data_IF_522795102684
#
_entry.id   IF_522795102684
#
_cell.length_a   1.000
_cell.length_b   1.000
_cell.length_c   1.000
_cell.angle_alpha   90.00
_cell.angle_beta   90.00
_cell.angle_gamma   90.00
#
_symmetry.space_group_name_H-M   'P 1'
#
loop_
_entity.id
_entity.type
_entity.pdbx_description
1 polymer ?
#
# COMPACT_ATOMS: atom_id res chain seq x y z
N UNK A 1 -9.17 -21.82 52.07
CA UNK A 1 -10.04 -22.01 50.33
C UNK A 1 -8.09 -21.78 49.83
N UNK A 2 -7.86 -20.94 49.70
CA UNK A 2 -6.56 -20.47 48.46
C UNK A 2 -5.49 -21.21 48.85
N UNK A 3 -5.14 -21.58 49.89
CA UNK A 3 -4.03 -22.42 50.42
C UNK A 3 -4.20 -24.13 50.28
N UNK A 4 -5.63 -24.68 50.54
CA UNK A 4 -6.39 -25.47 50.27
C UNK A 4 -6.50 -26.11 48.62
N UNK A 5 -6.59 -25.63 47.88
CA UNK A 5 -6.53 -25.22 46.45
C UNK A 5 -5.04 -25.42 46.13
N UNK A 6 -4.10 -24.76 46.23
CA UNK A 6 -2.66 -24.80 46.12
C UNK A 6 -2.08 -26.16 46.69
N UNK A 7 -2.50 -26.36 47.60
CA UNK A 7 -2.10 -27.85 48.33
C UNK A 7 -2.73 -28.87 47.77
N UNK A 8 -4.17 -29.44 46.99
CA UNK A 8 -4.47 -30.38 46.69
C UNK A 8 -4.82 -30.20 44.92
N UNK A 9 -4.44 -28.93 44.48
CA UNK A 9 -4.16 -28.98 42.84
C UNK A 9 -2.53 -28.78 42.48
N UNK A 10 -1.66 -29.63 43.18
CA UNK A 10 -0.60 -29.44 42.72
C UNK A 10 -0.06 -30.89 41.77
N UNK A 11 0.89 -30.39 41.38
CA UNK A 11 1.77 -31.33 40.51
C UNK A 11 3.27 -31.91 41.24
N UNK A 12 3.25 -33.15 42.05
CA UNK A 12 4.29 -33.30 43.18
C UNK A 12 5.35 -34.10 42.08
N UNK A 13 6.38 -34.18 41.86
CA UNK A 13 7.91 -34.86 41.76
C UNK A 13 7.96 -35.65 42.53
N UNK A 14 8.09 -37.43 42.52
CA UNK A 14 8.27 -38.03 43.12
C UNK A 14 9.25 -39.36 42.71
N UNK A 15 10.08 -38.70 42.10
CA UNK A 15 11.63 -39.50 41.70
C UNK A 15 10.92 -41.47 40.96
N UNK A 16 12.07 -41.72 41.27
CA UNK A 16 11.71 -43.52 40.62
C UNK A 16 12.12 -44.38 40.93
N UNK A 17 11.15 -45.48 41.13
CA UNK A 17 11.85 -46.84 41.64
C UNK A 17 12.82 -47.20 40.54
N UNK A 18 13.99 -47.43 41.30
CA UNK A 18 15.66 -48.36 41.14
C UNK A 18 16.13 -46.83 40.07
N UNK A 19 16.03 -46.16 40.65
CA UNK A 19 16.80 -44.41 40.09
C UNK A 19 18.32 -44.53 40.46
N UNK A 20 18.75 -43.87 39.56
CA UNK A 20 20.28 -43.62 40.00
C UNK A 20 20.59 -42.92 41.10
N UNK A 21 22.00 -43.12 41.34
CA UNK A 21 22.61 -44.41 41.42
C UNK A 21 21.50 -45.44 42.08
N UNK A 22 21.54 -46.40 41.15
CA UNK A 22 20.93 -47.85 41.89
C UNK A 22 21.65 -48.76 42.70
N UNK A 23 20.91 -49.68 43.41
CA UNK A 23 21.59 -50.79 44.10
C UNK A 23 22.22 -52.17 43.17
N UNK A 24 23.45 -52.89 43.48
CA UNK A 24 24.02 -53.95 42.36
C UNK A 24 22.77 -55.01 42.08
N UNK A 25 22.46 -55.29 40.70
CA UNK A 25 21.08 -56.11 40.41
C UNK A 25 19.62 -55.50 40.30
N UNK A 26 19.19 -54.41 40.38
CA UNK A 26 18.34 -53.53 40.63
C UNK A 26 18.04 -53.96 38.66
N UNK A 27 16.81 -54.75 38.87
CA UNK A 27 16.24 -55.12 37.84
C UNK A 27 14.92 -53.86 36.80
N UNK A 28 14.63 -53.87 37.59
CA UNK A 28 13.25 -52.47 37.29
C UNK A 28 13.84 -51.32 37.69
N UNK A 29 13.35 -50.34 36.74
CA UNK A 29 13.48 -48.63 36.74
C UNK A 29 11.93 -48.06 36.10
N UNK A 30 11.50 -47.09 37.10
CA UNK A 30 10.09 -46.94 36.50
C UNK A 30 10.03 -45.66 37.55
N UNK A 31 9.35 -44.52 36.65
CA UNK A 31 8.90 -43.14 37.37
C UNK A 31 7.98 -43.67 38.48
N UNK A 32 7.79 -42.21 39.49
CA UNK A 32 6.75 -43.01 40.48
C UNK A 32 5.87 -41.34 39.95
N UNK A 33 4.37 -41.66 39.87
CA UNK A 33 3.50 -40.72 39.73
C UNK A 33 2.99 -40.32 41.07
N UNK A 34 2.94 -39.06 41.54
CA UNK A 34 2.21 -39.20 42.92
C UNK A 34 1.02 -37.70 42.39
N UNK A 35 0.76 -36.88 42.69
CA UNK A 35 -0.34 -35.91 42.91
C UNK A 35 -0.19 -35.37 41.79
N UNK A 36 -1.01 -35.27 40.50
CA UNK A 36 -1.15 -34.53 39.68
C UNK A 36 -2.61 -33.08 39.53
N UNK A 37 -2.46 -32.29 38.68
CA UNK A 37 -3.49 -30.94 38.84
C UNK A 37 -5.09 -31.96 38.57
N UNK A 38 -5.78 -31.07 39.19
CA UNK A 38 -6.95 -31.40 38.73
C UNK A 38 -7.62 -31.12 37.85
N UNK A 39 -8.36 -31.77 37.23
CA UNK A 39 -9.28 -31.59 35.68
C UNK A 39 -10.64 -31.45 35.59
N UNK A 40 -11.30 -31.53 36.45
CA UNK A 40 -12.78 -31.19 36.30
C UNK A 40 -13.34 -30.25 37.65
N UNK A 41 -14.26 -29.80 37.61
CA UNK A 41 -15.47 -28.85 38.41
C UNK A 41 -15.51 -29.85 39.65
N UNK A 42 -15.93 -31.19 39.31
CA UNK A 42 -16.38 -32.44 40.20
C UNK A 42 -15.18 -32.22 41.09
N UNK A 43 -13.31 -32.85 40.71
CA UNK A 43 -12.57 -32.84 41.31
C UNK A 43 -12.22 -31.53 42.12
N UNK A 44 -12.43 -30.26 42.03
CA UNK A 44 -12.07 -28.84 42.52
C UNK A 44 -13.10 -28.89 43.94
N UNK A 45 -14.67 -29.33 43.11
CA UNK A 45 -16.03 -29.45 44.29
C UNK A 45 -15.28 -30.14 45.61
N UNK A 46 -14.66 -31.24 44.93
CA UNK A 46 -13.91 -32.82 46.27
C UNK A 46 -13.38 -32.18 47.46
N UNK A 47 -12.28 -31.22 47.34
CA UNK A 47 -11.37 -30.38 47.81
C UNK A 47 -11.48 -30.27 49.64
N UNK A 48 -11.08 -30.95 50.27
CA UNK A 48 -11.14 -30.78 51.62
C UNK A 48 -10.36 -29.65 52.10
N UNK A 49 -11.19 -28.73 52.72
CA UNK A 49 -11.42 -27.71 53.53
C UNK A 49 -10.60 -27.55 55.07
N UNK A 50 -11.35 -28.56 55.80
CA UNK A 50 -11.62 -28.58 57.54
C UNK A 50 -12.33 -29.61 57.39
N UNK A 51 -12.16 -30.49 58.45
CA UNK A 51 -13.15 -31.78 59.35
C UNK A 51 -13.18 -30.96 61.07
N UNK A 52 -14.35 -31.00 60.97
CA UNK A 52 -15.10 -30.47 62.43
C UNK A 52 -14.74 -31.51 63.60
N UNK A 53 -14.71 -30.91 64.57
CA UNK A 53 -14.98 -31.76 65.85
C UNK A 53 -15.80 -32.66 65.77
N UNK A 54 -16.48 -32.75 65.51
CA UNK A 54 -17.24 -33.91 65.55
C UNK A 54 -17.47 -34.86 63.77
N UNK A 55 -16.00 -34.55 63.45
CA UNK A 55 -15.69 -35.23 62.25
C UNK A 55 -16.35 -35.24 60.93
N UNK A 56 -16.93 -34.38 60.58
CA UNK A 56 -17.90 -34.11 59.50
C UNK A 56 -16.80 -33.16 59.05
N UNK A 57 -16.83 -33.30 57.58
CA UNK A 57 -16.21 -32.35 56.22
C UNK A 57 -16.63 -31.81 55.79
N UNK A 58 -15.75 -30.47 55.92
CA UNK A 58 -16.51 -29.39 54.94
C UNK A 58 -15.63 -29.23 53.63
N UNK A 59 -16.09 -29.49 51.90
CA UNK A 59 -15.47 -29.48 51.11
C UNK A 59 -16.01 -28.41 50.39
N UNK A 60 -15.26 -27.95 49.33
CA UNK A 60 -15.13 -26.87 48.36
C UNK A 60 -16.70 -26.35 47.93
N UNK A 61 -17.29 -27.23 47.71
CA UNK A 61 -18.55 -26.98 47.25
C UNK A 61 -19.83 -26.93 48.03
N UNK A 62 -19.24 -27.21 49.34
CA UNK A 62 -20.14 -27.14 50.48
C UNK A 62 -20.13 -25.52 50.57
N UNK A 63 -19.23 -24.42 50.39
CA UNK A 63 -18.86 -22.83 50.25
C UNK A 63 -18.55 -21.97 49.41
N UNK A 64 -19.23 -22.72 48.56
CA UNK A 64 -18.83 -21.90 46.49
C UNK A 64 -18.70 -23.20 45.29
N UNK A 65 -19.54 -22.13 45.12
CA UNK A 65 -20.09 -22.83 43.56
C UNK A 65 -18.89 -23.26 42.81
N UNK A 66 -19.01 -24.06 42.18
CA UNK A 66 -17.83 -24.32 41.48
C UNK A 66 -17.75 -24.99 39.96
N UNK A 67 -17.61 -23.98 38.56
CA UNK A 67 -18.48 -23.80 37.50
C UNK A 67 -17.05 -23.62 36.15
N UNK A 68 -16.92 -24.34 35.10
CA UNK A 68 -16.27 -24.06 34.38
C UNK A 68 -16.70 -22.54 33.84
N UNK A 69 -16.05 -21.58 33.86
CA UNK A 69 -16.37 -20.00 33.26
C UNK A 69 -14.95 -19.34 32.50
N UNK A 70 -15.44 -18.08 32.18
CA UNK A 70 -14.36 -17.61 31.23
C UNK A 70 -13.36 -17.12 32.65
N UNK A 71 -11.99 -16.36 32.39
CA UNK A 71 -11.18 -16.02 33.27
C UNK A 71 -11.74 -14.62 33.25
N UNK A 72 -12.05 -13.40 32.34
CA UNK A 72 -12.99 -12.54 33.30
C UNK A 72 -14.31 -12.48 32.48
N UNK A 73 -15.01 -10.98 32.68
CA UNK A 73 -16.75 -11.13 32.09
C UNK A 73 -16.87 -9.92 32.13
N UNK A 74 -15.91 -9.05 31.82
CA UNK A 74 -16.22 -7.57 31.03
C UNK A 74 -16.26 -7.51 29.78
N UNK A 75 -16.39 -8.17 28.91
CA UNK A 75 -16.36 -8.02 27.58
C UNK A 75 -17.88 -9.33 27.20
N UNK A 76 -18.85 -8.72 26.36
CA UNK A 76 -19.89 -9.67 25.97
C UNK A 76 -19.83 -9.46 24.65
N UNK A 77 -19.13 -10.27 23.65
CA UNK A 77 -19.12 -9.76 21.84
C UNK A 77 -20.95 -11.02 22.01
N UNK A 78 -21.23 -10.23 20.89
CA UNK A 78 -22.35 -10.38 20.18
C UNK A 78 -21.68 -10.46 18.61
N UNK A 79 -22.73 -11.35 17.45
CA UNK A 79 -22.54 -10.69 16.12
C UNK A 79 -23.99 -10.99 15.68
N UNK A 80 -24.88 -9.67 15.35
CA UNK A 80 -26.02 -10.12 14.53
C UNK A 80 -27.01 -10.73 15.92
N UNK A 81 -26.73 -9.88 17.03
CA UNK A 81 -27.81 -10.66 18.10
C UNK A 81 -27.33 -11.58 18.55
N UNK A 82 -26.19 -13.00 18.19
CA UNK A 82 -25.99 -14.13 18.52
C UNK A 82 -24.65 -13.77 19.40
N UNK A 83 -24.74 -14.91 20.49
CA UNK A 83 -23.09 -14.94 20.97
C UNK A 83 -22.12 -15.62 20.32
N UNK A 84 -21.20 -14.39 20.37
CA UNK A 84 -20.17 -14.31 19.38
C UNK A 84 -18.99 -14.14 20.24
N UNK A 85 -17.22 -14.90 19.45
CA UNK A 85 -16.26 -14.72 19.79
C UNK A 85 -15.10 -14.31 18.71
N UNK A 86 -13.76 -13.83 18.27
CA UNK A 86 -13.52 -14.11 17.68
C UNK A 86 -11.74 -13.58 17.98
N UNK A 87 -11.17 -13.50 16.65
CA UNK A 87 -9.91 -13.22 16.71
C UNK A 87 -9.61 -12.19 16.01
N UNK A 88 -8.89 -10.72 16.80
CA UNK A 88 -8.58 -9.68 15.75
C UNK A 88 -7.13 -9.75 15.19
N UNK A 89 -6.76 -10.12 14.17
CA UNK A 89 -5.74 -10.54 13.49
C UNK A 89 -4.64 -9.55 12.99
N UNK A 90 -3.32 -9.48 13.25
CA UNK A 90 -2.72 -8.15 12.61
C UNK A 90 -1.75 -8.36 11.70
N UNK A 91 -1.14 -7.84 10.92
CA UNK A 91 -0.12 -8.69 9.64
C UNK A 91 0.97 -8.42 10.65
N UNK A 92 1.89 -9.29 10.20
CA UNK A 92 3.42 -8.96 10.82
C UNK A 92 4.13 -8.03 9.78
N UNK A 93 4.83 -7.12 10.05
CA UNK A 93 6.08 -6.44 9.85
C UNK A 93 6.44 -6.97 8.60
N UNK A 94 6.49 -6.19 7.38
CA UNK A 94 7.38 -6.96 5.89
C UNK A 94 6.27 -8.33 5.13
N UNK A 95 4.91 -8.58 6.12
CA UNK A 95 4.55 -9.87 5.42
C UNK A 95 3.35 -9.33 4.33
N UNK A 96 2.59 -9.87 3.75
CA UNK A 96 1.94 -9.72 2.44
C UNK A 96 0.50 -9.78 2.95
N UNK A 97 -0.09 -8.81 2.75
CA UNK A 97 -1.57 -8.77 3.38
C UNK A 97 -2.47 -10.29 2.70
N UNK A 98 -2.62 -10.68 1.51
CA UNK A 98 -3.12 -10.88 0.75
C UNK A 98 -2.59 -12.61 0.83
N UNK A 99 -1.47 -13.03 0.77
CA UNK A 99 -0.89 -14.00 0.92
C UNK A 99 -1.36 -14.50 2.84
N UNK A 100 -1.61 -13.81 3.59
CA UNK A 100 -1.82 -13.63 5.08
C UNK A 100 -3.18 -13.85 4.97
N UNK A 101 -4.17 -13.32 4.34
CA UNK A 101 -5.20 -13.68 4.62
C UNK A 101 -5.81 -14.91 3.80
N UNK A 102 -5.15 -15.26 2.47
CA UNK A 102 -5.34 -16.57 2.16
C UNK A 102 -5.01 -17.89 2.69
N UNK A 103 -3.84 -17.52 3.89
CA UNK A 103 -3.51 -18.66 4.31
C UNK A 103 -4.38 -19.03 6.13
N UNK A 104 -4.80 -17.27 6.37
CA UNK A 104 -5.88 -17.78 7.71
C UNK A 104 -7.09 -18.67 7.14
N UNK A 105 -7.29 -17.90 5.69
CA UNK A 105 -8.40 -19.12 5.47
C UNK A 105 -8.56 -20.25 4.76
N UNK A 106 -7.60 -20.99 4.84
CA UNK A 106 -7.07 -22.28 4.34
C UNK A 106 -6.83 -22.56 5.92
N UNK A 107 -6.40 -22.46 6.90
CA UNK A 107 -6.23 -22.78 7.98
C UNK A 107 -7.39 -22.92 8.60
N UNK A 108 -8.49 -21.79 8.44
CA UNK A 108 -9.86 -22.11 8.92
C UNK A 108 -10.05 -23.02 8.34
N UNK A 109 -10.43 -23.17 7.06
CA UNK A 109 -11.30 -24.00 6.34
C UNK A 109 -10.58 -25.91 6.84
N UNK A 110 -9.35 -25.90 6.84
CA UNK A 110 -8.96 -27.17 7.79
C UNK A 110 -9.48 -27.60 8.76
N UNK A 111 -10.34 -26.52 10.17
CA UNK A 111 -10.63 -26.66 11.29
C UNK A 111 -11.83 -26.75 11.19
N UNK A 112 -12.78 -26.07 10.04
CA UNK A 112 -14.28 -26.59 9.71
C UNK A 112 -15.00 -27.96 10.33
N UNK A 113 -14.23 -29.21 9.74
CA UNK A 113 -14.50 -30.22 9.76
C UNK A 113 -14.71 -30.76 11.49
N UNK A 114 -14.16 -30.01 12.11
CA UNK A 114 -14.11 -30.86 13.51
C UNK A 114 -14.76 -30.01 14.80
N UNK A 115 -15.48 -28.63 13.95
CA UNK A 115 -16.38 -28.24 14.43
C UNK A 115 -17.78 -28.74 15.12
N UNK A 116 -17.78 -28.26 16.99
CA UNK A 116 -19.12 -28.59 17.26
C UNK A 116 -19.93 -28.04 16.54
N UNK A 117 -21.69 -29.08 16.74
CA UNK A 117 -22.71 -28.39 15.79
C UNK A 117 -23.06 -26.98 16.43
N UNK A 118 -23.12 -26.22 15.01
CA UNK A 118 -23.75 -24.61 15.15
C UNK A 118 -22.90 -24.01 15.57
N UNK A 119 -22.01 -23.84 15.47
CA UNK A 119 -20.37 -23.46 14.98
C UNK A 119 -20.17 -22.85 13.67
N UNK A 120 -19.84 -21.61 13.59
CA UNK A 120 -19.91 -21.46 12.10
C UNK A 120 -18.90 -19.65 12.27
N UNK A 121 -17.98 -20.02 11.13
CA UNK A 121 -17.27 -18.96 11.06
C UNK A 121 -17.58 -17.80 10.34
N UNK A 122 -17.47 -16.24 10.60
CA UNK A 122 -18.05 -15.37 10.41
C UNK A 122 -16.71 -14.20 10.13
N UNK A 123 -16.50 -13.22 8.81
CA UNK A 123 -15.81 -12.58 8.53
C UNK A 123 -15.95 -11.02 8.98
N UNK A 124 -16.42 -10.44 9.72
CA UNK A 124 -16.70 -9.33 10.42
C UNK A 124 -16.20 -7.95 9.78
N UNK A 125 -14.91 -8.61 9.42
CA UNK A 125 -14.04 -7.46 9.23
C UNK A 125 -12.65 -7.66 8.36
N UNK A 126 -12.54 -7.27 7.08
CA UNK A 126 -11.45 -7.77 5.93
C UNK A 126 -10.76 -6.85 4.97
N UNK A 127 -9.62 -6.53 5.13
CA UNK A 127 -9.19 -4.97 4.45
C UNK A 127 -8.84 -5.93 3.36
N UNK A 128 -8.34 -7.12 3.16
CA UNK A 128 -7.63 -7.44 1.67
C UNK A 128 -8.46 -7.39 0.57
N UNK A 129 -10.38 -7.37 0.55
CA UNK A 129 -11.09 -7.19 -0.69
C UNK A 129 -10.55 -5.84 -1.06
N UNK A 130 -10.27 -4.95 -0.39
CA UNK A 130 -10.45 -3.47 -0.41
C UNK A 130 -9.05 -2.88 -1.18
N UNK A 131 -8.16 -3.87 -0.67
CA UNK A 131 -6.53 -3.83 -1.31
C UNK A 131 -6.38 -4.34 -2.19
N UNK A 132 -7.36 -5.92 -2.97
CA UNK A 132 -7.25 -5.70 -3.90
C UNK A 132 -7.82 -5.49 -5.22
N UNK A 133 -9.18 -4.96 -4.61
CA UNK A 133 -9.91 -4.18 -5.98
C UNK A 133 -8.94 -2.90 -5.82
N UNK A 134 -8.70 -2.09 -4.85
CA UNK A 134 -7.78 -1.23 -5.57
C UNK A 134 -6.37 -1.22 -6.05
N UNK A 135 -5.63 -2.74 -5.71
CA UNK A 135 -4.26 -3.21 -6.91
C UNK A 135 -5.25 -2.95 -8.53
N UNK A 136 -6.11 -4.06 -8.72
CA UNK A 136 -6.89 -3.77 -9.69
C UNK A 136 -7.00 -3.32 -10.62
N UNK A 137 -8.03 -2.20 -9.99
CA UNK A 137 -8.53 -0.69 -10.59
C UNK A 137 -7.30 -0.24 -11.16
N UNK A 138 -6.20 0.01 -9.89
CA UNK A 138 -4.91 0.71 -10.52
C UNK A 138 -4.53 0.53 -11.84
N UNK A 139 -4.32 -1.16 -11.93
CA UNK A 139 -3.70 -2.26 -13.04
C UNK A 139 -4.67 -1.60 -14.40
N UNK A 140 -5.83 -1.76 -14.11
CA UNK A 140 -6.61 -1.36 -14.87
C UNK A 140 -6.17 0.33 -15.44
N UNK A 141 -6.42 1.37 -14.63
CA UNK A 141 -6.13 2.37 -15.02
C UNK A 141 -4.77 2.82 -15.35
N UNK A 142 -3.84 1.99 -15.38
CA UNK A 142 -2.42 1.95 -16.27
C UNK A 142 -2.87 1.31 -17.41
N UNK A 143 -3.15 0.05 -17.40
CA UNK A 143 -3.53 -0.24 -19.41
C UNK A 143 -4.86 0.74 -19.79
N UNK A 144 -5.47 1.39 -19.36
CA UNK A 144 -6.27 2.14 -20.22
C UNK A 144 -5.32 3.36 -20.62
N UNK A 145 -4.42 3.94 -19.46
CA UNK A 145 -3.76 5.04 -19.79
C UNK A 145 -2.69 4.40 -21.13
N UNK A 146 -2.13 2.97 -20.83
CA UNK A 146 -1.13 3.17 -22.10
C UNK A 146 -1.90 2.70 -23.59
N UNK A 147 -3.52 2.45 -23.58
CA UNK A 147 -4.43 2.37 -24.67
C UNK A 147 -5.10 3.84 -24.95
N UNK A 148 -4.86 4.79 -24.05
CA UNK A 148 -5.04 6.14 -24.47
C UNK A 148 -4.17 6.84 -24.88
N UNK A 149 -2.51 6.69 -24.75
CA UNK A 149 -1.53 7.15 -25.49
C UNK A 149 -1.13 6.28 -26.76
N UNK A 150 -1.59 5.36 -27.17
CA UNK A 150 -1.47 4.69 -28.39
C UNK A 150 -2.21 5.06 -29.12
N UNK A 151 -3.94 5.57 -28.68
CA UNK A 151 -4.80 6.29 -29.56
C UNK A 151 -4.34 7.50 -29.72
N UNK A 152 -3.67 8.48 -29.07
CA UNK A 152 -3.49 9.64 -29.08
C UNK A 152 -2.27 9.62 -29.80
N UNK A 153 -1.29 8.99 -29.93
CA UNK A 153 0.15 8.90 -30.63
C UNK A 153 -0.59 8.74 -31.60
N UNK A 154 -1.49 8.03 -32.23
CA UNK A 154 -1.78 7.07 -33.61
C UNK A 154 -2.23 8.31 -33.94
N UNK A 155 -3.25 9.13 -33.67
CA UNK A 155 -3.98 10.22 -34.15
C UNK A 155 -3.11 11.22 -34.59
N UNK A 156 -1.93 11.81 -33.91
CA UNK A 156 -1.29 12.44 -34.32
C UNK A 156 -0.01 12.09 -35.59
N UNK A 157 0.46 11.00 -35.39
CA UNK A 157 1.84 10.07 -35.65
C UNK A 157 1.11 9.46 -37.01
N UNK A 158 0.11 9.30 -37.27
CA UNK A 158 -0.42 8.50 -38.35
C UNK A 158 0.22 7.29 -38.62
N UNK A 159 0.71 6.63 -37.88
CA UNK A 159 2.30 5.74 -38.74
C UNK A 159 2.12 4.38 -37.10
N UNK A 160 1.92 2.96 -36.85
CA UNK A 160 1.16 2.32 -36.44
C UNK A 160 3.19 1.88 -35.42
N UNK A 161 3.92 2.35 -36.37
CA UNK A 161 5.13 2.26 -35.86
C UNK A 161 5.66 2.91 -35.02
N UNK A 162 5.60 4.08 -35.23
CA UNK A 162 5.56 5.55 -34.39
C UNK A 162 5.54 5.26 -32.87
N UNK A 163 3.96 4.86 -33.13
CA UNK A 163 2.77 4.86 -31.72
C UNK A 163 3.45 3.71 -30.93
N UNK A 164 3.97 2.98 -31.38
CA UNK A 164 4.99 1.42 -30.92
C UNK A 164 5.67 2.08 -29.36
N UNK A 165 6.53 2.70 -29.99
CA UNK A 165 8.15 3.35 -29.70
C UNK A 165 7.12 3.69 -27.71
N UNK A 166 6.66 4.70 -27.64
CA UNK A 166 5.72 5.00 -26.58
C UNK A 166 5.26 4.26 -25.50
N UNK A 167 4.42 2.84 -26.26
CA UNK A 167 3.64 1.73 -26.27
C UNK A 167 4.96 0.92 -24.96
N UNK A 168 5.53 0.47 -25.74
CA UNK A 168 6.90 -0.15 -25.34
C UNK A 168 7.79 0.67 -24.17
N UNK A 169 7.93 1.85 -24.13
CA UNK A 169 8.90 2.37 -23.27
C UNK A 169 8.25 2.17 -22.05
N UNK A 170 7.11 2.84 -21.95
CA UNK A 170 6.55 3.23 -20.69
C UNK A 170 6.41 2.14 -19.75
N UNK A 171 5.77 0.91 -20.48
CA UNK A 171 5.89 -0.39 -19.47
C UNK A 171 7.39 -1.01 -19.02
N UNK A 172 8.78 -0.38 -19.41
CA UNK A 172 9.83 -0.59 -19.06
C UNK A 172 9.98 0.37 -18.36
N UNK A 173 9.62 1.57 -18.12
CA UNK A 173 9.87 2.46 -16.97
C UNK A 173 9.57 1.97 -15.72
N UNK A 174 7.95 1.78 -15.87
CA UNK A 174 7.11 1.03 -14.77
C UNK A 174 7.63 -0.03 -14.27
N UNK A 175 8.02 -1.18 -15.15
CA UNK A 175 8.63 -2.48 -14.20
C UNK A 175 10.11 -2.30 -13.51
N UNK A 176 10.69 -1.02 -14.25
CA UNK A 176 11.98 -0.43 -13.64
C UNK A 176 11.58 0.30 -12.23
N UNK A 177 11.01 0.99 -11.96
CA UNK A 177 10.25 1.84 -10.95
C UNK A 177 10.03 0.69 -9.67
N UNK A 178 9.20 -0.55 -10.03
CA UNK A 178 8.90 -1.69 -9.20
C UNK A 178 10.15 -2.47 -8.56
N UNK A 179 11.09 -2.18 -9.50
CA UNK A 179 12.56 -2.90 -9.20
C UNK A 179 13.14 -1.70 -8.18
N UNK A 180 13.29 -0.65 -8.24
CA UNK A 180 13.98 0.49 -7.70
C UNK A 180 12.73 0.55 -6.12
N UNK A 181 11.68 0.75 -6.48
CA UNK A 181 11.06 0.60 -5.12
C UNK A 181 11.85 -0.49 -4.24
N UNK A 182 11.39 -1.85 -4.82
CA UNK A 182 12.00 -3.39 -4.23
C UNK A 182 12.69 -2.98 -3.61
N UNK A 183 14.38 -2.46 -4.60
CA UNK A 183 15.51 -2.84 -3.66
C UNK A 183 15.83 -1.16 -2.31
N UNK A 184 14.92 -0.07 -2.36
CA UNK A 184 14.23 0.72 -1.34
C UNK A 184 13.80 -0.11 -0.29
N UNK A 185 13.13 -1.30 0.04
CA UNK A 185 12.33 -1.83 0.67
C UNK A 185 10.94 -1.04 0.94
N UNK A 186 10.61 -0.37 0.25
CA UNK A 186 9.34 0.00 -0.45
C UNK A 186 8.00 -1.25 -1.09
N UNK A 187 6.77 -1.27 -0.16
CA UNK A 187 6.06 -2.11 -0.87
C UNK A 187 5.04 -2.05 -1.79
N UNK A 188 4.30 -2.64 -2.32
CA UNK A 188 3.06 -2.08 -3.53
C UNK A 188 1.51 -1.82 -2.36
N UNK A 189 1.86 -0.53 -2.31
CA UNK A 189 0.40 -0.31 -1.59
C UNK A 189 -0.38 0.90 -2.19
N UNK A 190 -1.75 1.43 -1.86
CA UNK A 190 -2.29 2.19 -2.53
C UNK A 190 -1.48 3.98 -3.32
N UNK A 191 -0.65 4.32 -2.10
CA UNK A 191 -0.21 5.05 -2.13
C UNK A 191 0.93 5.62 -3.41
N UNK A 192 2.06 4.24 -3.32
CA UNK A 192 2.94 4.15 -4.53
C UNK A 192 2.22 3.45 -5.67
N UNK A 193 1.00 3.21 -5.62
CA UNK A 193 0.29 2.91 -6.99
C UNK A 193 -0.21 4.18 -7.44
N UNK A 194 -0.74 5.20 -6.50
CA UNK A 194 -1.59 6.72 -7.01
C UNK A 194 0.15 7.38 -7.70
N UNK A 195 0.92 6.92 -6.86
CA UNK A 195 2.72 7.73 -7.67
C UNK A 195 2.63 7.54 -8.92
N UNK A 196 2.55 6.04 -9.19
CA UNK A 196 2.61 5.19 -10.62
C UNK A 196 1.56 5.77 -11.59
N UNK A 197 0.83 5.96 -11.40
CA UNK A 197 -0.52 6.61 -11.81
C UNK A 197 -0.01 8.03 -12.37
N UNK A 198 0.29 8.73 -11.34
CA UNK A 198 0.76 10.32 -11.53
C UNK A 198 1.90 10.40 -12.21
N UNK A 199 2.69 9.43 -12.24
CA UNK A 199 4.01 9.55 -13.20
C UNK A 199 3.83 8.98 -14.63
N UNK A 200 2.54 8.52 -14.86
CA UNK A 200 2.32 8.13 -16.61
C UNK A 200 2.33 9.60 -16.86
N UNK A 201 1.54 10.42 -17.20
CA UNK A 201 1.54 11.99 -17.58
C UNK A 201 2.92 12.28 -17.82
N UNK A 202 4.14 11.94 -17.19
CA UNK A 202 4.95 12.55 -17.01
C UNK A 202 6.08 11.55 -17.61
N UNK A 203 6.08 10.18 -17.64
CA UNK A 203 6.53 9.46 -18.20
C UNK A 203 6.50 9.04 -19.93
N UNK A 204 4.89 9.18 -20.46
CA UNK A 204 4.75 9.16 -22.01
C UNK A 204 5.49 10.65 -22.33
N UNK A 205 5.62 11.96 -22.11
CA UNK A 205 5.93 13.21 -22.12
C UNK A 205 7.14 12.90 -22.63
N UNK A 206 8.58 12.56 -22.10
CA UNK A 206 9.60 12.16 -22.50
C UNK A 206 9.49 11.49 -23.99
N UNK A 207 9.04 10.17 -24.03
CA UNK A 207 8.78 8.83 -24.84
C UNK A 207 8.18 10.06 -26.18
N UNK A 208 7.28 10.87 -25.90
CA UNK A 208 6.13 11.66 -26.91
C UNK A 208 7.07 12.31 -27.67
N UNK A 209 7.82 13.01 -26.77
CA UNK A 209 9.09 14.44 -27.28
C UNK A 209 10.40 13.75 -28.29
N UNK A 210 10.46 12.71 -27.60
CA UNK A 210 11.95 11.96 -28.32
C UNK A 210 11.06 11.92 -29.98
N UNK A 211 10.08 11.04 -30.05
CA UNK A 211 9.37 10.63 -31.05
C UNK A 211 8.85 11.72 -31.98
N UNK A 212 8.65 12.45 -31.76
CA UNK A 212 7.88 13.40 -32.11
C UNK A 212 8.50 14.41 -32.88
N UNK A 213 9.86 14.80 -32.11
CA UNK A 213 11.11 15.49 -32.57
C UNK A 213 11.89 15.24 -33.37
N UNK A 214 11.85 13.57 -33.56
CA UNK A 214 12.39 13.04 -34.71
C UNK A 214 11.43 12.83 -36.19
N UNK A 215 10.25 12.72 -35.88
CA UNK A 215 9.24 12.51 -37.14
C UNK A 215 9.29 14.42 -37.84
N UNK A 216 9.56 15.40 -36.79
CA UNK A 216 9.31 16.41 -37.21
C UNK A 216 11.11 16.75 -38.19
N UNK A 217 11.98 16.19 -37.63
CA UNK A 217 13.29 16.39 -38.47
C UNK A 217 13.13 15.38 -39.63
N UNK A 218 12.54 14.17 -39.61
CA UNK A 218 12.92 13.54 -41.21
C UNK A 218 11.47 14.13 -42.12
N UNK A 219 10.79 14.78 -41.53
CA UNK A 219 9.76 16.01 -41.88
C UNK A 219 10.11 16.97 -42.82
N UNK A 220 10.85 17.55 -42.00
CA UNK A 220 11.76 18.97 -42.84
C UNK A 220 12.64 19.03 -43.58
N UNK A 221 13.92 18.13 -43.25
CA UNK A 221 15.00 17.92 -43.93
C UNK A 221 14.85 16.69 -44.81
N UNK A 222 14.48 15.67 -44.88
CA UNK A 222 14.31 14.76 -45.66
C UNK A 222 15.26 13.54 -45.15
N UNK A 223 15.87 13.24 -44.00
CA UNK A 223 16.78 12.52 -43.29
C UNK A 223 16.42 10.96 -42.92
N UNK A 224 17.39 10.10 -43.40
CA UNK A 224 16.72 8.74 -43.08
C UNK A 224 16.92 8.67 -41.50
N UNK A 225 16.15 7.52 -41.06
CA UNK A 225 15.90 7.40 -39.09
C UNK A 225 16.82 7.69 -38.48
N UNK A 226 18.02 6.84 -38.56
CA UNK A 226 18.98 7.07 -37.67
C UNK A 226 19.53 8.45 -37.85
N UNK A 227 19.87 9.04 -38.93
CA UNK A 227 21.01 10.34 -39.17
C UNK A 227 19.83 11.37 -38.50
N UNK A 228 18.36 11.05 -38.81
CA UNK A 228 17.46 12.25 -38.49
C UNK A 228 17.46 11.92 -36.38
N UNK A 229 17.49 11.11 -36.47
CA UNK A 229 17.53 10.34 -34.77
C UNK A 229 18.74 11.39 -33.99
N UNK A 230 19.60 10.58 -34.52
CA UNK A 230 21.40 11.52 -34.21
C UNK A 230 21.05 12.60 -34.30
N UNK A 231 20.63 13.40 -35.06
CA UNK A 231 20.27 15.20 -35.11
C UNK A 231 19.30 15.37 -34.16
N UNK A 232 17.74 14.89 -33.69
CA UNK A 232 17.25 15.47 -32.65
C UNK A 232 17.66 15.28 -31.61
N UNK A 233 18.17 14.14 -31.09
CA UNK A 233 18.87 13.77 -29.72
C UNK A 233 19.70 14.94 -29.61
N UNK A 234 20.78 15.16 -30.41
CA UNK A 234 21.45 16.47 -30.24
C UNK A 234 20.77 17.98 -29.84
N UNK A 235 19.38 17.85 -30.56
CA UNK A 235 18.97 19.13 -30.15
C UNK A 235 17.85 18.83 -28.76
N UNK A 236 17.58 17.87 -27.81
CA UNK A 236 16.51 17.72 -26.77
C UNK A 236 17.20 17.03 -25.53
N UNK A 237 18.22 16.58 -26.07
CA UNK A 237 19.25 15.80 -24.79
C UNK A 237 18.74 16.37 -23.75
N UNK A 238 19.90 17.62 -23.65
CA UNK A 238 19.97 18.74 -22.84
C UNK A 238 19.00 18.76 -22.12
N UNK A 239 18.08 19.29 -22.87
CA UNK A 239 16.39 19.78 -22.34
C UNK A 239 15.94 18.50 -21.25
N UNK A 240 15.70 17.35 -22.27
CA UNK A 240 15.46 16.41 -21.13
C UNK A 240 15.94 16.16 -19.82
N UNK A 241 17.63 16.41 -19.96
CA UNK A 241 18.53 16.40 -18.63
C UNK A 241 17.76 17.50 -17.76
N UNK A 242 17.25 18.37 -18.17
CA UNK A 242 16.97 20.05 -17.27
C UNK A 242 15.79 19.18 -16.94
N UNK A 243 14.80 19.14 -17.45
CA UNK A 243 13.54 18.48 -17.22
C UNK A 243 13.77 17.79 -15.69
N UNK A 244 14.46 16.53 -16.26
CA UNK A 244 14.21 15.26 -15.02
C UNK A 244 14.69 16.06 -13.49
N UNK A 245 16.13 17.38 -13.89
CA UNK A 245 16.16 17.74 -12.47
C UNK A 245 15.31 18.62 -11.79
N UNK A 246 15.04 19.36 -12.33
CA UNK A 246 13.72 20.92 -12.35
C UNK A 246 12.76 19.48 -11.61
N UNK A 247 12.21 18.62 -12.04
CA UNK A 247 11.21 17.53 -11.80
C UNK A 247 11.73 16.98 -10.17
N UNK A 248 12.78 16.76 -10.13
CA UNK A 248 13.33 16.17 -9.23
C UNK A 248 13.37 17.00 -7.90
N UNK A 249 13.93 18.52 -8.49
CA UNK A 249 13.89 19.59 -7.44
C UNK A 249 12.80 19.56 -6.91
N UNK A 250 11.63 19.77 -7.19
CA UNK A 250 10.16 19.77 -7.05
C UNK A 250 9.65 18.70 -5.84
N UNK A 251 10.29 17.42 -6.35
CA UNK A 251 9.43 16.08 -6.12
C UNK A 251 10.33 15.91 -4.57
N UNK A 252 11.63 16.09 -4.45
CA UNK A 252 12.51 15.40 -3.66
C UNK A 252 12.24 15.88 -2.21
N UNK A 253 12.01 17.21 -1.78
CA UNK A 253 11.90 18.00 -1.03
C UNK A 253 11.00 17.30 -0.30
N UNK A 254 9.91 16.93 -0.64
CA UNK A 254 8.84 16.51 0.00
C UNK A 254 9.09 15.09 0.73
N UNK A 255 9.74 14.59 0.30
CA UNK A 255 10.52 13.16 0.93
C UNK A 255 11.01 13.12 2.46
N UNK A 256 11.48 14.76 2.70
CA UNK A 256 12.12 15.08 3.54
C UNK A 256 10.90 15.70 4.90
N UNK A 257 9.70 16.02 4.57
CA UNK A 257 8.76 16.17 5.53
C UNK A 257 9.26 15.08 7.05
N UNK A 258 8.77 15.55 8.09
CA UNK A 258 8.63 15.18 9.06
C UNK A 258 7.33 14.54 9.66
N UNK A 259 7.32 13.68 10.61
CA UNK A 259 5.64 12.97 11.04
C UNK A 259 5.06 12.14 10.42
N UNK A 260 4.34 11.33 10.72
CA UNK A 260 3.37 10.74 10.05
C UNK A 260 2.89 11.07 8.91
N UNK A 261 2.70 12.39 8.25
CA UNK A 261 2.52 12.97 7.05
C UNK A 261 4.07 12.76 6.39
N UNK A 262 4.48 12.77 6.36
CA UNK A 262 5.95 13.17 5.82
C UNK A 262 6.40 11.38 5.35
N UNK A 263 6.13 10.26 6.04
CA UNK A 263 5.73 9.21 5.75
C UNK A 263 5.10 8.77 4.36
N UNK A 264 3.45 9.44 4.50
CA UNK A 264 2.93 9.35 3.39
C UNK A 264 3.63 9.95 1.97
N UNK A 265 3.90 11.62 1.85
CA UNK A 265 5.08 12.18 1.27
C UNK A 265 5.95 11.68 0.26
N UNK A 266 6.55 10.93 1.53
CA UNK A 266 7.52 10.21 1.12
C UNK A 266 7.80 8.81 0.38
N UNK A 267 6.32 8.08 0.07
CA UNK A 267 6.17 7.02 -0.69
C UNK A 267 5.91 7.39 -1.95
N UNK A 268 5.45 8.90 -2.00
CA UNK A 268 4.88 9.87 -3.46
C UNK A 268 6.04 9.82 -4.17
N UNK A 269 7.26 10.97 -3.68
CA UNK A 269 8.20 11.42 -3.56
C UNK A 269 9.22 10.55 -4.62
N UNK A 270 9.35 9.04 -3.87
CA UNK A 270 10.51 8.09 -4.34
C UNK A 270 9.39 7.54 -5.20
N UNK A 271 8.67 7.53 -5.36
CA UNK A 271 8.16 6.67 -6.70
C UNK A 271 7.81 7.36 -7.73
N UNK A 272 7.49 9.04 -8.06
CA UNK A 272 7.90 9.99 -9.21
C UNK A 272 8.99 9.83 -8.99
N UNK A 273 10.10 9.98 -8.36
CA UNK A 273 11.90 10.67 -8.73
C UNK A 273 12.43 9.48 -9.55
N UNK A 274 11.78 8.45 -9.06
CA UNK A 274 12.77 7.28 -9.06
C UNK A 274 11.70 6.72 -10.74
N UNK A 275 10.39 7.03 -11.18
CA UNK A 275 9.83 7.04 -12.17
C UNK A 275 10.53 7.80 -13.19
N UNK A 276 10.71 8.79 -12.96
CA UNK A 276 11.08 9.84 -13.76
C UNK A 276 12.68 9.86 -14.30
N UNK A 277 13.60 9.35 -13.54
CA UNK A 277 14.84 9.18 -13.11
C UNK A 277 15.19 8.12 -14.25
N UNK A 278 14.14 7.32 -14.53
CA UNK A 278 13.98 6.42 -15.19
C UNK A 278 13.77 6.22 -16.28
N UNK A 279 12.56 7.32 -16.65
CA UNK A 279 12.05 7.71 -18.05
C UNK A 279 13.27 8.29 -18.75
N UNK A 280 13.97 9.01 -18.07
CA UNK A 280 14.57 9.86 -18.50
C UNK A 280 15.91 9.11 -18.97
N UNK A 281 16.32 7.91 -18.20
CA UNK A 281 17.58 7.45 -18.71
C UNK A 281 16.77 6.11 -19.98
N UNK A 282 16.03 5.82 -20.66
CA UNK A 282 14.65 5.16 -20.69
C UNK A 282 14.84 5.73 -22.46
N UNK A 283 14.36 7.06 -22.35
CA UNK A 283 14.01 8.15 -23.17
C UNK A 283 15.76 8.82 -23.66
N UNK A 284 16.85 8.46 -22.96
CA UNK A 284 18.16 8.46 -23.71
C UNK A 284 19.15 7.27 -24.21
N UNK A 285 18.49 6.37 -23.98
CA UNK A 285 19.09 4.83 -24.59
C UNK A 285 18.19 3.77 -25.39
N UNK A 286 17.10 3.90 -24.71
CA UNK A 286 15.77 2.89 -25.60
C UNK A 286 15.23 3.78 -26.85
N UNK A 287 14.45 4.55 -26.47
CA UNK A 287 13.97 4.99 -27.13
C UNK A 287 14.45 5.59 -28.24
N UNK A 288 15.82 6.35 -28.47
CA UNK A 288 16.04 6.55 -29.58
C UNK A 288 16.91 5.34 -30.63
N UNK A 289 17.02 3.90 -29.94
CA UNK A 289 17.35 3.03 -30.85
C UNK A 289 16.23 2.18 -31.42
N UNK A 290 15.02 2.73 -30.61
CA UNK A 290 13.43 2.15 -31.27
C UNK A 290 13.40 3.16 -32.43
N UNK A 291 13.74 4.36 -32.45
CA UNK A 291 13.31 5.57 -33.12
C UNK A 291 14.58 5.35 -34.70
N UNK A 292 15.43 4.89 -34.39
CA UNK A 292 16.45 4.55 -35.70
C UNK A 292 16.15 3.11 -36.31
N UNK A 293 15.15 2.56 -35.77
CA UNK A 293 15.38 0.70 -35.91
C UNK A 293 13.89 0.85 -36.55
N UNK A 294 12.62 1.27 -35.88
CA UNK A 294 11.29 1.10 -36.35
C UNK A 294 10.39 2.06 -36.80
N UNK A 295 11.11 3.41 -37.07
CA UNK A 295 10.40 4.38 -37.55
C UNK A 295 10.79 4.20 -39.24
N UNK A 296 10.11 4.56 -40.08
CA UNK A 296 10.13 4.49 -41.80
C UNK A 296 10.51 5.85 -42.10
N UNK A 297 11.19 5.95 -43.10
CA UNK A 297 11.52 7.23 -44.00
C UNK A 297 10.53 7.67 -43.86
N UNK A 298 10.57 9.47 -43.86
CA UNK A 298 9.45 10.26 -43.96
C UNK A 298 9.83 11.07 -45.52
N UNK A 299 9.24 11.62 -46.16
CA UNK A 299 9.45 11.99 -47.71
C UNK A 299 9.76 13.78 -46.97
N UNK A 300 10.73 14.31 -47.42
CA UNK A 300 10.42 16.05 -47.11
C UNK A 300 9.36 16.71 -47.62
N UNK A 301 8.93 17.44 -46.24
CA UNK A 301 7.48 18.14 -47.29
C UNK A 301 6.22 17.04 -47.14
N UNK A 302 5.87 15.64 -46.40
CA UNK A 302 5.65 14.88 -46.57
C UNK A 302 4.85 15.17 -45.12
N UNK A 303 3.68 16.18 -45.00
CA UNK A 303 2.71 15.75 -43.64
C UNK A 303 1.74 15.06 -43.70
N UNK A 304 2.08 13.81 -43.57
CA UNK A 304 1.33 12.61 -43.06
C UNK A 304 -0.11 12.22 -44.81
N UNK A 305 -0.84 11.84 -44.07
CA UNK A 305 -2.09 10.73 -44.99
C UNK A 305 -2.54 12.36 -45.23
N UNK A 306 -2.81 12.66 -46.87
CA UNK A 306 -3.71 13.60 -47.39
C UNK A 306 -5.02 12.89 -47.66
N UNK A 307 -4.97 12.10 -47.52
CA UNK A 307 -7.36 11.65 -47.83
C UNK A 307 -7.72 10.93 -46.56
N UNK A 308 -9.13 11.21 -47.02
CA UNK A 308 -9.74 10.72 -45.41
C UNK A 308 -9.89 11.38 -44.60
N UNK A 309 -10.19 10.80 -43.15
CA UNK A 309 -10.33 11.13 -41.82
C UNK A 309 -8.74 12.08 -41.43
N UNK A 310 -7.68 11.12 -41.55
CA UNK A 310 -6.49 12.05 -41.04
C UNK A 310 -5.94 12.55 -41.64
N UNK A 311 -5.99 13.29 -43.06
CA UNK A 311 -6.08 14.04 -44.22
C UNK A 311 -7.31 15.72 -43.57
N UNK A 312 -8.43 15.19 -43.19
CA UNK A 312 -8.93 16.03 -42.60
C UNK A 312 -8.14 16.68 -41.21
N UNK A 313 -7.75 15.91 -40.44
CA UNK A 313 -7.52 15.79 -38.91
C UNK A 313 -5.95 16.91 -39.08
N UNK A 314 -5.46 16.55 -39.99
CA UNK A 314 -4.05 17.20 -40.14
C UNK A 314 -4.08 18.56 -40.96
N UNK A 315 -4.50 18.81 -41.73
CA UNK A 315 -5.66 20.10 -42.73
C UNK A 315 -6.10 21.26 -41.45
N UNK A 316 -6.80 20.63 -40.38
CA UNK A 316 -7.61 20.89 -39.31
C UNK A 316 -6.65 21.40 -38.27
N UNK A 317 -5.61 21.11 -38.06
CA UNK A 317 -4.28 20.87 -37.31
C UNK A 317 -3.35 22.23 -37.62
N UNK A 318 -3.07 22.02 -38.80
CA UNK A 318 -2.41 22.92 -39.28
C UNK A 318 -2.68 24.52 -39.58
N UNK A 319 -4.47 24.47 -39.62
CA UNK A 319 -5.24 25.69 -39.35
C UNK A 319 -5.09 26.50 -38.25
N UNK A 320 -5.30 25.03 -37.09
CA UNK A 320 -5.17 25.96 -35.71
C UNK A 320 -3.85 25.81 -35.28
N UNK A 321 -2.69 25.66 -35.93
CA UNK A 321 -1.38 25.83 -35.61
C UNK A 321 -1.13 27.35 -36.10
N UNK A 322 -1.80 27.37 -37.30
CA UNK A 322 -1.48 28.94 -37.50
C UNK A 322 -2.00 30.18 -37.00
N UNK A 323 -3.70 29.99 -36.86
CA UNK A 323 -4.04 30.40 -35.69
C UNK A 323 -3.99 31.00 -34.59
N UNK A 324 -3.41 30.06 -34.19
CA UNK A 324 -2.38 29.81 -32.73
C UNK A 324 -1.32 31.00 -32.92
N UNK A 325 -0.66 30.59 -33.89
CA UNK A 325 0.52 31.32 -33.88
C UNK A 325 0.40 33.06 -34.11
N UNK A 326 -0.59 33.20 -34.87
CA UNK A 326 -1.23 34.51 -35.50
C UNK A 326 -2.02 34.98 -34.35
N UNK A 327 -2.39 34.30 -32.97
CA UNK A 327 -2.63 34.82 -31.75
C UNK A 327 -1.61 35.25 -30.61
N UNK A 328 -0.57 34.37 -31.04
CA UNK A 328 0.48 34.81 -29.83
C UNK A 328 1.38 36.06 -30.39
N UNK A 329 1.00 35.98 -31.67
CA UNK A 329 1.50 37.31 -32.15
C UNK A 329 0.88 38.67 -31.85
N UNK A 330 -0.69 38.62 -31.78
CA UNK A 330 -1.35 39.98 -30.88
C UNK A 330 -1.30 39.85 -29.61
N UNK A 331 -0.71 38.49 -28.87
CA UNK A 331 -0.69 38.90 -27.66
C UNK A 331 0.56 39.59 -27.26
N UNK A 332 1.62 38.63 -27.80
CA UNK A 332 2.63 39.75 -27.98
C UNK A 332 2.74 40.85 -28.30
N UNK A 333 1.69 42.02 -28.90
CA UNK A 333 1.54 43.35 -29.01
C UNK A 333 0.78 43.77 -27.91
N UNK A 334 0.30 43.42 -26.82
CA UNK A 334 -0.43 44.14 -25.87
C UNK A 334 -0.01 43.39 -24.46
N UNK A 335 0.98 43.08 -24.13
CA UNK A 335 1.61 41.85 -23.16
C UNK A 335 0.97 42.84 -21.86
N UNK A 336 0.92 44.10 -22.05
CA UNK A 336 0.39 44.74 -20.74
C UNK A 336 -0.96 44.01 -20.46
N UNK A 337 -2.00 43.94 -21.29
CA UNK A 337 -3.41 43.61 -20.93
C UNK A 337 -2.90 41.66 -20.30
N UNK A 338 -2.52 41.12 -21.05
CA UNK A 338 -1.64 40.19 -20.36
C UNK A 338 -1.25 39.51 -19.04
N UNK A 339 -0.54 40.50 -18.89
CA UNK A 339 0.49 40.91 -17.54
C UNK A 339 -1.14 41.13 -16.35
N UNK A 340 -1.82 41.90 -16.72
CA UNK A 340 -3.37 42.26 -15.59
C UNK A 340 -3.84 40.90 -15.41
N UNK A 341 -4.40 40.24 -16.91
CA UNK A 341 -4.90 38.77 -16.62
C UNK A 341 -4.35 37.81 -15.81
N UNK A 342 -2.61 37.78 -16.06
CA UNK A 342 -2.01 36.91 -15.13
C UNK A 342 -1.90 37.43 -13.58
N UNK A 343 -1.86 38.43 -13.34
CA UNK A 343 -2.49 38.94 -11.98
C UNK A 343 -3.11 39.04 -11.27
N UNK A 344 -4.63 39.07 -11.69
CA UNK A 344 -6.05 38.56 -11.83
C UNK A 344 -5.87 37.24 -11.30
N UNK A 345 -5.25 35.94 -12.46
CA UNK A 345 -4.74 34.50 -11.92
C UNK A 345 -4.50 34.52 -10.92
N UNK A 346 -2.96 35.12 -10.68
CA UNK A 346 -3.22 34.83 -8.97
C UNK A 346 -3.35 35.12 -7.87
N UNK A 347 -3.98 36.16 -7.95
CA UNK A 347 -4.71 37.14 -7.10
C UNK A 347 -6.12 35.92 -6.70
N UNK A 348 -6.74 35.77 -8.24
CA UNK A 348 -7.98 34.31 -8.02
C UNK A 348 -7.56 33.25 -7.17
N UNK A 349 -5.74 32.63 -7.30
CA UNK A 349 -5.41 31.65 -6.89
C UNK A 349 -5.20 31.66 -5.25
N UNK A 350 -4.50 32.27 -4.98
CA UNK A 350 -4.63 33.13 -3.63
C UNK A 350 -5.61 32.74 -2.53
N UNK A 351 -6.74 33.69 -3.35
CA UNK A 351 -7.76 33.89 -2.55
C UNK A 351 -8.39 32.62 -2.77
N UNK A 352 -8.57 31.45 -3.49
CA UNK A 352 -9.54 30.40 -3.40
C UNK A 352 -8.59 29.30 -2.62
N UNK A 353 -7.25 29.42 -2.60
CA UNK A 353 -6.22 28.79 -1.68
C UNK A 353 -6.61 29.32 -0.43
N UNK A 354 -6.38 30.21 -0.14
CA UNK A 354 -6.60 31.22 1.12
C UNK A 354 -7.90 30.78 2.04
N UNK A 355 -9.15 30.38 1.05
CA UNK A 355 -10.31 29.90 0.97
C UNK A 355 -10.86 28.58 1.56
N UNK A 356 -9.79 27.98 0.92
CA UNK A 356 -10.00 26.47 0.76
C UNK A 356 -9.40 25.69 1.93
N UNK A 357 -8.13 26.50 2.84
CA UNK A 357 -7.64 26.20 3.95
C UNK A 357 -8.72 26.68 5.07
N UNK A 358 -9.68 27.15 5.05
CA UNK A 358 -10.60 27.53 6.31
C UNK A 358 -12.35 26.37 5.79
N UNK A 359 -11.80 25.76 4.50
CA UNK A 359 -13.15 25.04 4.04
C UNK A 359 -13.03 23.68 4.09
N UNK A 360 -12.36 22.91 4.67
CA UNK A 360 -11.73 21.79 5.09
C UNK A 360 -12.84 21.49 6.31
N UNK A 361 -14.22 21.14 6.63
CA UNK A 361 -14.58 20.79 7.51
C UNK A 361 -13.91 19.63 8.18
N UNK A 362 -13.11 19.26 9.23
CA UNK A 362 -13.06 17.95 9.58
C UNK A 362 -14.25 17.04 8.98
N UNK A 363 -13.87 15.97 8.51
CA UNK A 363 -15.26 15.38 8.06
C UNK A 363 -14.96 14.31 9.39
N UNK A 364 -16.18 14.44 10.19
CA UNK A 364 -16.37 13.62 11.05
C UNK A 364 -16.91 12.28 10.03
N UNK A 365 -15.90 11.21 10.48
CA UNK A 365 -16.64 9.81 9.68
C UNK A 365 -17.65 9.61 10.46
N UNK A 366 -18.95 9.27 9.94
CA UNK A 366 -19.74 8.64 11.02
C UNK A 366 -19.11 7.08 11.47
N UNK A 367 -19.12 7.16 12.54
CA UNK A 367 -18.60 5.67 12.67
C UNK A 367 -17.55 5.17 13.83
N UNK A 368 -16.42 6.92 14.46
CA UNK A 368 -15.81 6.37 15.34
C UNK A 368 -17.13 6.22 16.44
N UNK A 369 -16.43 5.22 17.30
CA UNK A 369 -16.85 4.93 18.65
C UNK A 369 -16.06 5.55 19.62
N UNK A 370 -16.18 6.39 20.51
CA UNK A 370 -16.23 7.52 21.33
C UNK A 370 -15.25 6.69 22.06
N UNK A 371 -13.80 7.50 22.15
CA UNK A 371 -12.23 7.44 22.16
C UNK A 371 -12.96 7.73 23.80
N UNK A 372 -12.74 7.37 24.82
CA UNK A 372 -13.18 7.61 26.04
C UNK A 372 -11.68 8.22 26.56
N UNK A 373 -11.75 9.69 26.63
CA UNK A 373 -10.30 10.33 26.93
C UNK A 373 -10.26 9.92 28.56
N UNK A 374 -8.71 9.43 28.89
CA UNK A 374 -8.33 10.24 29.61
C UNK A 374 -8.76 10.40 31.17
N UNK A 375 -9.62 10.00 31.62
CA UNK A 375 -10.44 9.96 32.68
C UNK A 375 -10.56 8.73 33.63
N UNK A 376 -9.42 8.23 33.73
CA UNK A 376 -9.07 7.89 35.00
C UNK A 376 -7.61 7.19 35.03
N UNK A 377 -6.27 7.96 35.16
CA UNK A 377 -5.12 7.24 35.15
C UNK A 377 -4.61 8.41 36.50
N UNK A 378 -5.28 8.69 37.86
CA UNK A 378 -4.73 9.37 38.24
C UNK A 378 -5.58 8.28 40.10
N UNK A 379 -5.92 7.19 40.18
CA UNK A 379 -5.97 6.67 41.21
C UNK A 379 -5.94 5.42 41.11
N UNK A 380 -4.07 5.07 41.29
CA UNK A 380 -3.78 3.66 41.94
C UNK A 380 -2.10 3.56 41.86
N UNK A 381 -1.61 4.91 42.40
CA UNK A 381 -0.17 4.89 43.04
C UNK A 381 0.01 5.40 44.26
N UNK A 382 -0.52 4.37 45.13
CA UNK A 382 -0.79 4.73 46.71
C UNK A 382 -1.39 3.50 47.44
N UNK A 383 -0.18 2.55 47.74
CA UNK A 383 -0.07 1.49 48.75
C UNK A 383 0.80 0.07 48.86
N UNK A 384 2.26 0.84 49.20
CA UNK A 384 2.53 -0.65 50.13
C UNK A 384 3.47 -0.05 50.90
N UNK A 385 3.21 -0.17 52.47
CA UNK A 385 3.53 -0.02 53.31
C UNK A 385 5.12 -0.36 53.82
N UNK A 386 6.32 -0.36 53.60
CA UNK A 386 7.52 -0.92 54.48
C UNK A 386 7.85 0.36 55.42
N UNK A 387 7.98 -0.21 56.81
CA UNK A 387 8.34 -0.04 58.21
C UNK A 387 10.29 0.79 58.05
N UNK A 388 10.42 1.34 58.42
CA UNK A 388 10.83 2.07 59.47
C UNK A 388 11.62 0.99 60.54
N UNK A 389 12.52 0.67 61.16
CA UNK A 389 13.42 1.63 61.46
C UNK A 389 13.20 1.45 62.97
#
# INVERSE_FOLDING_TARGET
MISAIKAQNAQVAAGQLGGTPPVKGQQLNASIIAQTRLTSADEFGKILLKVNPDGSQVRLRDVAKVELGGENYDVIAKFNGKPASGLGIKLATGANALDTAAAIRAELKKMEPFFPSGLKIVYPYDTTPFVQISIHEVVKTLVEAIILVFLVMYLFLQNFRATLIPTIAVPVVLLGTFAILAIFGYSINTLTMFGMVLAIGLLVDDAIVVVENVERVMAEEGLPPKEATRKSMGQIQGALVGIAMVLSAVFIPMAFFGGSTGAIYRQFSITIVSAMALSVLVALILTPALCATMLKPVQKGGHGEHKGFFGWFNRMFDKSTNHYTDSVGSILRSTGRYLLLYIIIVVGMAFLFGSSAKLVPARRRPGRVPEYGSASCRCLARAYPEGAG
#
